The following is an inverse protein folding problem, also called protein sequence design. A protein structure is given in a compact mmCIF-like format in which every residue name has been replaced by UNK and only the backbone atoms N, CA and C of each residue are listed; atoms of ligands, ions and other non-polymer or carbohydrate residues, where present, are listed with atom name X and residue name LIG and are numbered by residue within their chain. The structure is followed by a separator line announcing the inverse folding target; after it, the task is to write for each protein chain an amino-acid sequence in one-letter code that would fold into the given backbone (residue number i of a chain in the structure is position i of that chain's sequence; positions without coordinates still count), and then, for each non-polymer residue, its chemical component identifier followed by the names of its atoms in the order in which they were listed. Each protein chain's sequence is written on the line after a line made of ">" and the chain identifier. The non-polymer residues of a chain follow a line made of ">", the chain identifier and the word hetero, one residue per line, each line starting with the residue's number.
data_IF_727226154764
#
_entry.id   IF_727226154764
#
_cell.length_a   1.000
_cell.length_b   1.000
_cell.length_c   1.000
_cell.angle_alpha   90.00
_cell.angle_beta   90.00
_cell.angle_gamma   90.00
#
_symmetry.space_group_name_H-M   'P 1'
#
loop_
_entity.id
_entity.type
_entity.pdbx_description
1 polymer ?
#
# COMPACT_ATOMS: atom_id res chain seq x y z
N UNK A 1 19.55 8.03 -18.17
CA UNK A 1 19.54 6.40 -18.23
C UNK A 1 17.88 5.97 -17.60
N UNK A 2 17.25 5.61 -17.46
CA UNK A 2 16.25 5.09 -16.72
C UNK A 2 16.12 3.22 -17.15
N UNK A 3 15.87 2.26 -15.42
CA UNK A 3 15.68 1.10 -15.66
C UNK A 3 14.63 0.75 -14.75
N UNK A 4 14.40 -0.26 -14.81
CA UNK A 4 13.34 -1.14 -13.28
C UNK A 4 13.90 -1.95 -12.63
N UNK A 5 14.05 -1.10 -11.39
CA UNK A 5 14.45 -2.33 -10.16
C UNK A 5 13.01 -3.21 -9.83
N UNK A 6 13.30 -3.85 -10.22
CA UNK A 6 12.63 -5.57 -9.60
C UNK A 6 12.36 -6.19 -8.55
N UNK A 7 13.71 -5.76 -7.43
CA UNK A 7 13.89 -6.36 -6.21
C UNK A 7 13.43 -5.51 -4.99
N UNK A 8 12.62 -4.53 -5.47
CA UNK A 8 11.58 -4.02 -4.07
C UNK A 8 10.05 -4.51 -4.77
N UNK A 9 9.37 -4.42 -4.07
CA UNK A 9 7.57 -4.89 -4.03
C UNK A 9 6.80 -3.47 -3.59
N UNK A 10 6.32 -2.64 -4.01
CA UNK A 10 6.00 -2.74 -5.97
C UNK A 10 7.63 -2.57 -6.74
N UNK A 11 7.79 -2.97 -7.46
CA UNK A 11 8.63 -2.74 -8.54
C UNK A 11 8.78 -1.05 -8.55
N UNK A 12 10.04 -0.57 -8.84
CA UNK A 12 10.42 1.10 -8.95
C UNK A 12 11.04 1.32 -10.05
N UNK A 13 10.46 2.40 -10.73
CA UNK A 13 11.36 3.04 -12.20
C UNK A 13 12.20 3.90 -11.27
N UNK A 14 13.86 4.05 -11.59
CA UNK A 14 14.52 4.64 -11.30
C UNK A 14 15.05 5.52 -12.84
N UNK A 15 14.96 6.91 -12.60
CA UNK A 15 15.23 8.00 -13.61
C UNK A 15 16.69 8.64 -12.84
N UNK A 16 18.27 8.52 -13.86
CA UNK A 16 19.04 9.15 -13.67
C UNK A 16 18.83 10.47 -14.60
N UNK A 17 18.84 11.33 -13.89
CA UNK A 17 18.80 12.89 -14.51
C UNK A 17 20.08 13.55 -13.76
N UNK A 18 20.62 15.03 -14.24
CA UNK A 18 21.22 15.98 -13.88
C UNK A 18 20.71 17.48 -13.46
N UNK A 19 21.13 18.09 -12.12
CA UNK A 19 21.00 19.52 -12.23
C UNK A 19 21.74 20.36 -13.22
N UNK A 20 21.24 21.26 -13.10
CA UNK A 20 21.16 22.67 -14.20
C UNK A 20 23.15 22.46 -14.09
N UNK A 21 23.87 22.54 -12.96
CA UNK A 21 24.80 22.60 -12.65
C UNK A 21 26.07 21.38 -12.80
N UNK A 22 25.25 20.43 -13.46
CA UNK A 22 25.72 18.98 -13.81
C UNK A 22 25.70 18.08 -12.47
N UNK A 23 25.34 18.10 -11.32
CA UNK A 23 25.75 17.14 -10.69
C UNK A 23 24.51 15.80 -11.05
N UNK A 24 24.80 14.81 -10.59
CA UNK A 24 23.85 13.37 -11.25
C UNK A 24 22.71 13.61 -10.33
N UNK A 25 21.68 13.27 -10.06
CA UNK A 25 20.61 12.73 -9.13
C UNK A 25 19.83 11.41 -9.93
N UNK A 26 18.96 10.80 -9.04
CA UNK A 26 17.86 9.56 -8.83
C UNK A 26 16.84 10.39 -8.65
N UNK A 27 15.84 9.92 -9.43
CA UNK A 27 14.37 9.74 -9.24
C UNK A 27 13.90 8.33 -9.15
N UNK A 28 13.18 8.21 -7.58
CA UNK A 28 12.69 6.67 -7.65
C UNK A 28 11.21 6.85 -7.39
N UNK A 29 10.85 6.21 -8.58
CA UNK A 29 9.26 6.30 -8.84
C UNK A 29 8.76 4.80 -8.44
N UNK A 30 7.81 4.27 -7.53
CA UNK A 30 7.07 3.07 -7.46
C UNK A 30 5.75 3.27 -8.61
N UNK A 31 6.23 1.53 -9.20
CA UNK A 31 5.20 0.78 -9.93
C UNK A 31 4.01 0.28 -9.42
N UNK A 32 2.74 0.81 -9.33
CA UNK A 32 2.04 0.48 -8.42
C UNK A 32 0.80 -0.42 -8.70
N UNK A 33 0.56 -1.62 -8.55
CA UNK A 33 -0.45 -2.33 -9.06
C UNK A 33 -2.12 -2.15 -8.30
N UNK A 34 -2.80 -1.51 -9.32
CA UNK A 34 -3.85 -0.58 -9.08
C UNK A 34 -4.75 -1.18 -9.83
N UNK A 35 -5.20 -2.65 -10.25
CA UNK A 35 -6.31 -3.31 -10.91
C UNK A 35 -6.89 -3.94 -9.73
N UNK A 36 -8.24 -3.50 -9.72
CA UNK A 36 -9.61 -3.63 -8.89
C UNK A 36 -9.51 -5.83 -9.17
N UNK A 37 -9.61 -6.28 -7.93
CA UNK A 37 -9.91 -7.41 -8.07
C UNK A 37 -10.91 -8.82 -6.91
N UNK A 38 -11.64 -7.21 -6.47
CA UNK A 38 -12.91 -8.19 -6.07
C UNK A 38 -13.67 -6.60 -6.00
N UNK A 39 -15.50 -7.17 -5.98
CA UNK A 39 -16.14 -6.49 -5.74
C UNK A 39 -16.75 -5.65 -4.12
N UNK A 40 -15.88 -6.60 -3.09
CA UNK A 40 -15.92 -6.26 -1.68
C UNK A 40 -14.80 -4.98 -2.14
N UNK A 41 -15.11 -3.68 -1.02
CA UNK A 41 -14.50 -2.77 -0.79
C UNK A 41 -13.02 -3.02 -0.04
N UNK A 42 -13.56 -3.47 0.68
CA UNK A 42 -12.81 -4.10 1.96
C UNK A 42 -11.69 -5.06 1.84
N UNK A 43 -11.98 -6.02 0.85
CA UNK A 43 -11.16 -7.00 0.19
C UNK A 43 -10.71 -6.58 -0.86
N UNK A 44 -10.74 -5.88 -1.93
CA UNK A 44 -10.39 -5.32 -2.67
C UNK A 44 -8.84 -3.95 -2.07
N UNK A 45 -9.30 -3.53 -1.04
CA UNK A 45 -8.43 -2.83 -0.51
C UNK A 45 -7.14 -3.90 -0.03
N UNK A 46 -7.40 -4.76 1.00
CA UNK A 46 -6.36 -5.81 1.24
C UNK A 46 -5.65 -6.22 0.12
N UNK A 47 -6.20 -6.69 -1.04
CA UNK A 47 -5.78 -7.17 -2.32
C UNK A 47 -4.45 -5.68 -2.50
N UNK A 48 -5.04 -4.77 -2.85
CA UNK A 48 -4.53 -3.64 -3.07
C UNK A 48 -2.78 -3.23 -2.11
N UNK A 49 -3.61 -3.45 -0.86
CA UNK A 49 -2.29 -3.09 -0.27
C UNK A 49 -1.52 -3.93 0.01
N UNK A 50 -1.85 -5.65 -0.06
CA UNK A 50 -0.81 -6.26 -0.01
C UNK A 50 0.26 -6.66 -1.48
N UNK A 51 -0.02 -6.61 -2.61
CA UNK A 51 0.15 -6.45 -4.12
C UNK A 51 1.12 -5.48 -3.94
N UNK A 52 0.97 -3.58 -3.49
CA UNK A 52 1.95 -3.26 -3.16
C UNK A 52 2.53 -3.23 -1.89
N UNK A 53 3.02 -3.92 -1.21
CA UNK A 53 3.65 -3.76 0.08
C UNK A 53 3.07 -2.88 1.08
N UNK A 54 2.15 -2.35 1.27
CA UNK A 54 1.72 -1.74 2.36
C UNK A 54 1.32 -2.47 3.54
N UNK A 55 2.77 -2.63 4.46
CA UNK A 55 2.52 -3.33 4.93
C UNK A 55 1.96 -2.69 6.64
N UNK A 56 2.04 -1.64 6.69
CA UNK A 56 1.54 -0.84 7.92
C UNK A 56 0.26 -0.60 7.95
N UNK A 57 0.13 -0.23 6.61
CA UNK A 57 -2.01 -0.32 6.39
C UNK A 57 -2.38 -1.34 6.56
N UNK A 58 -1.78 -2.37 5.75
CA UNK A 58 -2.70 -3.60 6.47
C UNK A 58 -2.80 -4.48 8.33
N UNK A 59 -1.38 -3.98 8.85
CA UNK A 59 -1.46 -3.82 10.38
C UNK A 59 -2.15 -3.18 10.79
N UNK A 60 -2.35 -2.21 10.53
CA UNK A 60 -3.96 -1.20 11.13
C UNK A 60 -5.11 -1.69 10.54
N UNK A 61 -5.57 -2.18 9.47
CA UNK A 61 -6.81 -2.84 8.84
C UNK A 61 -6.71 -4.21 10.34
N UNK A 62 -5.88 -4.77 10.14
CA UNK A 62 -5.70 -5.92 11.17
C UNK A 62 -5.84 -6.01 12.07
N UNK A 63 -5.83 -4.98 13.21
CA UNK A 63 -5.59 -4.56 14.67
C UNK A 63 -6.98 -4.07 14.52
N UNK A 64 -7.53 -3.06 13.81
CA UNK A 64 -9.04 -2.76 13.88
C UNK A 64 -10.05 -3.57 13.85
N UNK A 65 -9.91 -4.54 12.85
CA UNK A 65 -10.85 -5.62 12.61
C UNK A 65 -10.77 -6.41 14.12
N UNK A 66 -9.55 -6.72 14.33
CA UNK A 66 -9.42 -7.77 15.56
C UNK A 66 -9.51 -7.35 16.89
N UNK A 67 -9.89 -6.10 17.00
CA UNK A 67 -10.66 -5.08 18.04
C UNK A 67 -12.10 -4.54 17.59
N UNK A 68 -12.82 -5.29 16.97
CA UNK A 68 -14.20 -4.97 16.90
C UNK A 68 -14.51 -3.16 16.50
N UNK A 69 -13.01 -2.51 15.97
CA UNK A 69 -13.38 -1.10 16.51
C UNK A 69 -13.33 -0.59 14.46
N UNK A 70 -14.16 -1.36 13.69
CA UNK A 70 -14.23 -0.26 12.70
C UNK A 70 -15.17 0.49 12.60
N UNK A 71 -16.23 0.92 13.01
CA UNK A 71 -17.07 1.65 13.15
C UNK A 71 -16.43 3.26 13.13
N UNK A 72 -15.53 2.73 14.26
CA UNK A 72 -15.23 4.29 14.73
C UNK A 72 -14.01 4.58 13.87
N UNK A 73 -12.82 3.25 13.51
CA UNK A 73 -11.32 3.73 12.77
C UNK A 73 -11.57 3.71 11.42
N UNK A 74 -12.53 2.95 10.81
CA UNK A 74 -12.14 2.81 9.08
C UNK A 74 -12.67 4.08 8.51
N UNK A 75 -12.59 4.57 7.74
CA UNK A 75 -13.32 5.77 6.97
C UNK A 75 -13.93 4.76 5.83
N UNK A 76 -15.19 5.25 5.65
CA UNK A 76 -16.11 4.56 4.46
C UNK A 76 -16.67 3.42 4.90
N UNK A 77 -16.55 3.34 5.92
CA UNK A 77 -17.28 1.83 6.64
C UNK A 77 -18.63 1.92 6.83
N UNK A 78 -19.26 1.13 5.52
CA UNK A 78 -20.51 0.90 5.37
C UNK A 78 -21.26 0.08 5.98
N UNK A 79 -21.99 0.26 6.90
CA UNK A 79 -22.25 -0.94 7.93
C UNK A 79 -22.87 -2.10 7.09
N UNK A 80 -23.87 -1.96 5.86
CA UNK A 80 -24.32 -3.06 5.41
C UNK A 80 -23.04 -3.88 4.77
N UNK A 81 -21.80 -3.98 4.95
CA UNK A 81 -20.98 -4.87 4.05
C UNK A 81 -20.96 -5.83 5.24
N UNK A 82 -21.55 -6.95 5.05
CA UNK A 82 -21.15 -8.18 5.85
C UNK A 82 -20.43 -9.37 5.05
N UNK A 83 -19.35 -9.36 6.12
CA UNK A 83 -17.93 -9.80 5.30
C UNK A 83 -17.70 -10.77 6.33
N UNK A 84 -17.29 -12.23 5.96
CA UNK A 84 -16.57 -12.67 6.60
C UNK A 84 -15.32 -12.33 7.35
N UNK A 85 -15.35 -12.16 8.50
CA UNK A 85 -14.27 -11.93 9.50
C UNK A 85 -13.10 -12.56 9.37
N UNK A 86 -12.83 -13.87 9.68
CA UNK A 86 -11.83 -14.99 9.54
C UNK A 86 -11.29 -14.56 8.48
N UNK A 87 -11.89 -14.58 7.20
CA UNK A 87 -11.97 -14.64 5.85
C UNK A 87 -10.68 -13.42 5.38
N UNK A 88 -11.31 -12.47 6.42
CA UNK A 88 -10.42 -11.03 5.87
C UNK A 88 -9.33 -11.31 6.44
N UNK A 89 -9.65 -11.56 8.05
CA UNK A 89 -8.34 -11.62 8.94
C UNK A 89 -7.08 -13.10 8.23
N UNK A 90 -7.17 -13.82 7.61
CA UNK A 90 -6.78 -15.20 6.46
C UNK A 90 -6.02 -13.99 5.89
N UNK A 91 -6.87 -13.13 4.99
CA UNK A 91 -6.50 -12.87 3.59
C UNK A 91 -5.32 -11.63 4.03
N UNK A 92 -5.15 -10.67 5.17
CA UNK A 92 -4.49 -9.65 5.46
C UNK A 92 -2.87 -10.80 6.11
N UNK A 93 -3.41 -11.59 6.64
CA UNK A 93 -1.83 -12.40 7.28
C UNK A 93 -1.29 -13.80 6.10
N UNK A 94 -2.31 -13.72 5.14
CA UNK A 94 -1.67 -13.97 4.04
C UNK A 94 -0.82 -13.14 3.13
N UNK A 95 -1.09 -11.90 3.02
CA UNK A 95 0.14 -11.19 2.35
C UNK A 95 1.35 -10.94 3.51
N UNK A 96 0.54 -10.52 4.90
CA UNK A 96 1.85 -10.03 5.34
C UNK A 96 3.04 -11.10 5.85
N UNK A 97 2.36 -12.49 5.54
CA UNK A 97 3.42 -14.03 5.37
C UNK A 97 4.33 -13.38 4.34
N UNK A 98 3.37 -13.19 3.03
CA UNK A 98 3.93 -13.17 1.68
C UNK A 98 4.67 -11.86 1.05
N UNK A 99 4.79 -10.77 1.81
CA UNK A 99 5.83 -9.47 2.45
C UNK A 99 6.69 -9.41 3.21
N UNK A 100 7.08 -10.59 4.17
CA UNK A 100 7.47 -10.04 5.34
C UNK A 100 9.01 -10.22 5.10
N UNK A 101 9.82 -10.75 3.84
CA UNK A 101 10.98 -10.04 3.81
C UNK A 101 11.18 -9.49 2.17
N UNK A 102 10.33 -9.15 1.85
CA UNK A 102 10.50 -7.77 0.73
C UNK A 102 10.41 -6.44 1.00
N UNK A 103 11.58 -5.99 0.28
CA UNK A 103 11.07 -4.58 0.61
C UNK A 103 10.65 -3.56 -0.32
N UNK A 104 10.19 -2.44 0.26
CA UNK A 104 9.36 -1.77 -0.49
C UNK A 104 10.24 -0.53 -0.78
N UNK A 105 10.17 -0.05 -2.20
CA UNK A 105 11.35 1.27 -2.63
C UNK A 105 11.44 2.61 -1.35
N UNK A 106 10.26 2.81 -0.11
CA UNK A 106 10.90 3.86 0.55
C UNK A 106 11.01 2.75 1.58
N UNK A 107 11.69 1.90 1.91
CA UNK A 107 12.85 1.17 2.77
C UNK A 107 13.99 1.17 1.82
N UNK A 108 13.90 0.69 0.86
CA UNK A 108 15.28 0.60 0.42
C UNK A 108 16.20 1.73 -0.39
N UNK A 109 15.81 2.53 -0.72
CA UNK A 109 16.11 4.03 -1.46
C UNK A 109 16.21 5.24 -0.29
N UNK A 110 15.76 4.62 0.73
CA UNK A 110 15.51 6.20 2.34
C UNK A 110 15.54 7.17 1.44
N UNK A 111 14.48 7.75 0.69
CA UNK A 111 14.59 9.03 -0.14
C UNK A 111 14.17 9.89 0.97
N UNK A 112 13.77 9.95 2.10
CA UNK A 112 13.38 10.46 3.17
C UNK A 112 11.67 10.65 3.23
N UNK A 113 10.91 9.83 2.46
CA UNK A 113 9.35 9.31 2.27
C UNK A 113 9.59 7.83 3.41
N UNK A 114 7.80 7.87 4.04
CA UNK A 114 7.57 6.96 4.19
C UNK A 114 6.29 6.15 3.45
N UNK A 115 6.08 4.88 4.09
CA UNK A 115 4.96 4.29 3.61
C UNK A 115 3.53 5.16 3.29
N UNK A 116 3.56 6.03 4.80
CA UNK A 116 1.84 7.01 4.71
C UNK A 116 2.09 7.64 3.43
N UNK A 117 3.49 8.15 3.15
CA UNK A 117 3.34 9.10 2.21
C UNK A 117 3.37 8.75 0.88
N UNK A 118 3.69 7.33 0.43
CA UNK A 118 3.42 6.97 -0.61
C UNK A 118 1.89 6.43 -0.80
N UNK A 119 1.38 5.82 0.46
CA UNK A 119 -0.31 5.65 0.57
C UNK A 119 -1.16 6.92 0.54
N UNK A 120 -0.76 7.70 0.55
CA UNK A 120 -1.17 9.22 0.18
C UNK A 120 -1.18 9.72 -1.21
N UNK A 121 -0.33 9.06 -2.17
CA UNK A 121 0.08 9.28 -3.55
C UNK A 121 -0.44 8.01 -4.03
N UNK A 122 -0.54 7.40 -3.49
CA UNK A 122 -1.24 5.77 -4.14
C UNK A 122 -2.63 6.06 -3.74
N UNK A 123 -2.84 6.49 -2.94
CA UNK A 123 -4.74 6.91 -3.05
C UNK A 123 -5.52 7.79 -4.16
N UNK A 124 -4.10 9.15 -4.22
CA UNK A 124 -4.54 10.09 -5.59
C UNK A 124 -4.82 9.26 -6.85
N UNK A 125 -4.36 7.92 -7.22
CA UNK A 125 -3.86 7.30 -8.13
C UNK A 125 -5.18 6.28 -8.62
N UNK A 126 -5.84 5.86 -7.58
CA UNK A 126 -6.73 5.24 -7.63
C UNK A 126 -8.17 5.71 -7.66
N UNK A 127 -9.54 5.49 -8.12
CA UNK A 127 -10.28 5.83 -8.69
C UNK A 127 -11.60 5.47 -8.36
N UNK A 128 -10.98 4.05 -7.18
CA UNK A 128 -12.06 3.46 -6.05
C UNK A 128 -11.92 4.03 -4.80
N UNK A 129 -12.83 4.22 -3.95
CA UNK A 129 -12.50 4.41 -2.77
C UNK A 129 -12.30 3.17 -1.97
N UNK A 130 -10.87 3.52 -1.19
CA UNK A 130 -10.10 2.47 -0.10
C UNK A 130 -10.84 2.37 0.97
N UNK A 131 -10.66 1.42 1.42
CA UNK A 131 -10.78 1.68 3.05
C UNK A 131 -9.39 1.26 3.76
N UNK A 132 -9.68 2.89 4.46
CA UNK A 132 -8.10 3.15 5.21
C UNK A 132 -8.71 3.61 6.67
N UNK A 133 -7.82 3.27 7.59
CA UNK A 133 -7.41 3.61 8.93
C UNK A 133 -7.60 5.04 9.32
N UNK A 134 -8.55 5.86 9.97
CA UNK A 134 -8.56 6.84 10.41
C UNK A 134 -6.38 7.06 11.32
N UNK A 135 -6.53 8.27 10.60
CA UNK A 135 -4.76 8.44 11.12
C UNK A 135 -5.71 9.82 12.51
N UNK A 136 -5.49 9.36 13.77
CA UNK A 136 -6.38 10.08 15.04
C UNK A 136 -4.56 10.88 15.45
#
# INVERSE_FOLDING_TARGET
>A
MSYIDTSTIPNCKIEEKRFEWGEPYKIYSPIFYLTSQSTSKLKNSIILFGENNFKKQLLMIYNVLNNYDEFDKIESYEEEEDFNREEILALINFYINKNENLMAPWEKYEIGLNEDDYFTYFKEKITDNLYSVKNV
#
